data_IF_196715747739
#
_entry.id   IF_196715747739
#
_cell.length_a   1.000
_cell.length_b   1.000
_cell.length_c   1.000
_cell.angle_alpha   90.00
_cell.angle_beta   90.00
_cell.angle_gamma   90.00
#
_symmetry.space_group_name_H-M   'P 1'
#
loop_
_entity.id
_entity.type
_entity.pdbx_description
1 polymer ?
#
# COMPACT_ATOMS: atom_id res chain seq x y z
N UNK A 1 18.84 2.87 -22.08
CA UNK A 1 17.28 3.06 -22.38
C UNK A 1 16.69 1.19 -22.03
N UNK A 2 17.11 0.28 -22.58
CA UNK A 2 16.19 -0.97 -22.49
C UNK A 2 16.65 -1.22 -21.17
N UNK A 3 17.24 -1.33 -19.91
CA UNK A 3 17.52 -1.80 -18.98
C UNK A 3 16.63 -0.87 -17.62
N UNK A 4 16.58 0.57 -17.79
CA UNK A 4 15.84 1.55 -17.39
C UNK A 4 14.48 1.10 -17.29
N UNK A 5 14.05 0.83 -18.74
CA UNK A 5 12.57 0.55 -18.89
C UNK A 5 12.34 -0.65 -18.35
N UNK A 6 13.11 -1.81 -18.19
CA UNK A 6 12.87 -2.95 -17.27
C UNK A 6 12.49 -3.23 -15.90
N UNK A 7 13.43 -2.06 -15.13
CA UNK A 7 13.58 -1.57 -13.88
C UNK A 7 11.96 -1.14 -13.35
N UNK A 8 11.87 0.37 -14.27
CA UNK A 8 10.95 0.75 -13.92
C UNK A 8 9.07 -0.04 -14.39
N UNK A 9 9.34 -1.04 -15.36
CA UNK A 9 8.34 -2.02 -15.18
C UNK A 9 7.85 -3.04 -13.96
N UNK A 10 9.15 -3.23 -13.52
CA UNK A 10 9.31 -3.98 -12.36
C UNK A 10 8.97 -3.61 -11.27
N UNK A 11 8.87 -1.93 -11.46
CA UNK A 11 8.76 -1.29 -10.02
C UNK A 11 7.38 -1.06 -9.63
N UNK A 12 7.06 -0.70 -11.37
CA UNK A 12 5.42 -0.88 -11.21
C UNK A 12 4.35 -1.71 -11.51
N UNK A 13 4.94 -2.81 -11.89
CA UNK A 13 4.00 -4.14 -11.48
C UNK A 13 4.25 -4.42 -10.07
N UNK A 14 5.48 -4.11 -8.88
CA UNK A 14 5.34 -4.58 -7.72
C UNK A 14 4.54 -3.41 -7.06
N UNK A 15 4.25 -2.49 -7.51
CA UNK A 15 3.59 -1.27 -6.89
C UNK A 15 2.39 -1.88 -6.53
N UNK A 16 1.63 -2.36 -7.87
CA UNK A 16 0.39 -2.74 -7.72
C UNK A 16 0.02 -3.99 -7.55
N UNK A 17 1.10 -4.88 -6.95
CA UNK A 17 0.76 -6.31 -6.68
C UNK A 17 0.73 -5.46 -4.48
N UNK A 18 1.48 -4.69 -4.33
CA UNK A 18 1.38 -4.51 -3.15
C UNK A 18 -0.06 -3.64 -2.52
N UNK A 19 -0.42 -2.87 -3.37
CA UNK A 19 -2.02 -2.09 -3.63
C UNK A 19 -3.02 -3.31 -3.40
N UNK A 20 -2.46 -4.45 -4.28
CA UNK A 20 -3.59 -5.27 -4.43
C UNK A 20 -3.82 -5.89 -3.26
N UNK A 21 -2.17 -6.31 -2.50
CA UNK A 21 -2.13 -6.85 -1.05
C UNK A 21 -3.10 -6.33 0.18
N UNK A 22 -2.49 -5.12 0.04
CA UNK A 22 -3.21 -3.37 0.91
C UNK A 22 -5.11 -3.69 0.96
N UNK A 23 -5.33 -3.85 -0.28
CA UNK A 23 -6.76 -3.90 -0.18
C UNK A 23 -7.46 -5.13 0.52
N UNK A 24 -6.48 -6.20 -0.21
CA UNK A 24 -7.26 -7.59 0.12
C UNK A 24 -7.02 -7.96 2.16
N UNK A 25 -6.28 -6.91 2.43
CA UNK A 25 -6.05 -6.97 3.91
C UNK A 25 -6.90 -6.52 4.62
N UNK A 26 -7.17 -5.02 4.13
CA UNK A 26 -8.54 -4.21 4.91
C UNK A 26 -10.13 -4.59 4.53
N UNK A 27 -10.11 -5.62 3.43
CA UNK A 27 -11.14 -6.30 3.24
C UNK A 27 -11.38 -7.38 4.06
N UNK A 28 -10.42 -8.09 4.50
CA UNK A 28 -10.35 -9.06 5.36
C UNK A 28 -10.62 -9.08 6.83
N UNK A 29 -9.51 -7.96 7.37
CA UNK A 29 -9.83 -6.94 8.85
C UNK A 29 -11.15 -6.62 8.72
N UNK A 30 -11.96 -6.12 8.05
CA UNK A 30 -13.55 -5.51 7.85
C UNK A 30 -14.44 -6.37 7.95
N UNK A 31 -14.38 -7.48 7.27
CA UNK A 31 -15.03 -8.59 7.19
C UNK A 31 -15.10 -9.59 8.71
N UNK A 32 -13.92 -9.72 8.71
CA UNK A 32 -13.71 -10.07 10.26
C UNK A 32 -14.12 -8.70 11.40
N UNK A 33 -13.97 -7.63 11.39
CA UNK A 33 -14.66 -6.79 12.27
C UNK A 33 -16.06 -7.52 12.73
N UNK A 34 -16.76 -7.26 11.15
CA UNK A 34 -18.29 -7.46 11.31
C UNK A 34 -18.67 -8.72 11.91
N UNK A 35 -17.97 -9.75 11.79
CA UNK A 35 -18.28 -11.16 12.51
C UNK A 35 -17.91 -11.29 13.99
N UNK A 36 -16.94 -10.72 14.70
CA UNK A 36 -16.78 -9.80 15.74
C UNK A 36 -17.76 -9.57 16.66
N UNK A 37 -17.96 -8.25 15.54
CA UNK A 37 -19.40 -7.48 16.66
C UNK A 37 -20.58 -7.73 16.32
N UNK A 38 -20.84 -8.73 15.34
CA UNK A 38 -21.94 -9.25 15.50
C UNK A 38 -22.33 -10.17 17.16
N UNK A 39 -21.21 -10.87 17.79
CA UNK A 39 -21.25 -11.69 18.84
C UNK A 39 -20.10 -10.94 19.71
N UNK A 40 -19.60 -9.82 19.84
CA UNK A 40 -18.95 -8.94 21.01
C UNK A 40 -20.07 -8.50 22.05
N UNK A 41 -21.50 -8.43 21.84
CA UNK A 41 -22.38 -8.40 23.16
C UNK A 41 -22.83 -9.77 24.05
N UNK A 42 -22.30 -11.01 23.08
CA UNK A 42 -22.43 -12.40 24.21
C UNK A 42 -20.95 -11.97 24.73
N UNK A 43 -19.67 -11.59 24.33
CA UNK A 43 -18.71 -11.68 24.60
C UNK A 43 -18.76 -11.25 26.63
N UNK A 44 -17.84 -11.99 27.36
CA UNK A 44 -17.85 -11.17 28.66
C UNK A 44 -16.55 -10.22 29.34
N UNK A 45 -16.73 -8.62 30.06
CA UNK A 45 -16.11 -8.01 30.05
C UNK A 45 -14.36 -7.91 29.36
N UNK A 46 -14.04 -8.80 29.85
CA UNK A 46 -12.44 -8.93 29.53
C UNK A 46 -11.99 -9.18 27.83
N UNK A 47 -12.92 -9.88 27.77
CA UNK A 47 -12.76 -10.41 26.21
C UNK A 47 -13.44 -9.30 25.39
N UNK A 48 -14.38 -7.79 25.32
CA UNK A 48 -14.39 -7.01 24.83
C UNK A 48 -13.28 -6.25 24.80
N UNK A 49 -12.48 -5.99 26.35
CA UNK A 49 -11.12 -5.24 25.97
C UNK A 49 -10.12 -5.35 25.30
N UNK A 50 -9.86 -7.26 25.07
CA UNK A 50 -8.84 -7.32 24.38
C UNK A 50 -9.20 -7.26 22.91
N UNK A 51 -10.75 -7.41 22.38
CA UNK A 51 -10.65 -7.20 21.11
C UNK A 51 -10.54 -5.43 20.63
N UNK A 52 -10.80 -4.77 21.57
CA UNK A 52 -10.41 -2.84 21.47
C UNK A 52 -8.80 -2.61 21.19
N UNK A 53 -7.94 -3.58 21.80
CA UNK A 53 -6.58 -3.71 21.51
C UNK A 53 -6.30 -4.16 20.44
N UNK A 54 -6.57 -5.49 19.75
CA UNK A 54 -6.10 -5.89 18.76
C UNK A 54 -6.83 -5.11 17.67
N UNK A 55 -8.17 -4.74 17.78
CA UNK A 55 -8.51 -3.82 16.82
C UNK A 55 -7.82 -2.45 16.51
N UNK A 56 -7.37 -2.26 16.95
CA UNK A 56 -6.72 -0.68 17.32
C UNK A 56 -5.22 -1.45 16.68
N UNK A 57 -4.38 -2.71 16.91
CA UNK A 57 -3.55 -3.39 16.48
C UNK A 57 -3.30 -3.67 14.70
N UNK A 58 -4.25 -3.98 14.01
CA UNK A 58 -4.54 -4.14 12.87
C UNK A 58 -4.85 -3.15 11.77
N UNK A 59 -5.80 -2.13 12.60
CA UNK A 59 -5.96 -0.82 12.09
C UNK A 59 -4.41 0.03 11.85
N UNK A 60 -3.82 -0.40 12.84
CA UNK A 60 -2.64 0.41 12.42
C UNK A 60 -1.68 0.00 11.57
N UNK A 61 -1.53 -1.52 11.31
CA UNK A 61 -1.22 -2.06 10.66
C UNK A 61 -1.75 -2.23 9.26
N UNK A 62 -2.97 -2.01 9.03
CA UNK A 62 -3.69 -1.87 7.73
C UNK A 62 -3.03 -0.49 7.31
N UNK A 63 -3.32 0.71 7.96
CA UNK A 63 -3.21 1.47 7.57
C UNK A 63 -1.83 2.22 7.21
N UNK A 64 -0.49 1.78 8.26
CA UNK A 64 1.18 1.68 7.47
C UNK A 64 1.43 0.62 6.41
N UNK A 65 0.49 -0.06 5.77
CA UNK A 65 0.84 -0.52 4.50
C UNK A 65 0.16 0.15 3.57
N UNK A 66 -1.28 0.71 3.78
CA UNK A 66 -1.32 2.09 3.05
C UNK A 66 -0.31 3.15 2.62
N UNK A 67 -0.05 4.00 3.25
CA UNK A 67 1.12 4.40 3.31
C UNK A 67 2.31 3.97 2.53
N UNK A 68 2.70 3.20 3.13
CA UNK A 68 3.87 2.61 1.92
C UNK A 68 3.63 2.44 0.70
N UNK A 69 3.02 1.66 0.62
CA UNK A 69 1.94 1.90 -0.82
C UNK A 69 1.88 3.34 -1.56
N UNK A 70 1.20 4.26 -0.62
CA UNK A 70 1.31 5.38 -1.11
C UNK A 70 2.49 6.14 -1.86
N UNK A 71 3.54 5.99 -0.62
CA UNK A 71 5.01 6.48 -0.58
C UNK A 71 5.46 5.45 -1.78
N UNK A 72 5.56 4.71 -2.10
CA UNK A 72 5.88 3.92 -3.26
C UNK A 72 5.72 4.27 -4.58
N UNK A 73 4.43 4.52 -4.70
CA UNK A 73 3.87 5.15 -5.94
C UNK A 73 4.71 6.69 -6.28
N UNK A 74 4.59 7.36 -5.21
CA UNK A 74 5.02 8.82 -5.27
C UNK A 74 6.79 8.66 -5.99
N UNK A 75 7.32 8.02 -4.77
CA UNK A 75 8.69 7.58 -5.48
C UNK A 75 8.81 7.36 -7.15
N UNK A 76 7.87 6.25 -7.46
CA UNK A 76 7.96 5.56 -8.88
C UNK A 76 7.48 6.98 -9.96
N UNK A 77 6.50 7.59 -9.42
CA UNK A 77 6.14 9.15 -10.08
C UNK A 77 7.31 9.93 -10.55
N UNK A 78 8.22 10.64 -9.30
CA UNK A 78 9.19 11.38 -9.33
C UNK A 78 10.37 10.76 -10.00
N UNK A 79 10.88 9.18 -9.97
CA UNK A 79 11.99 8.51 -10.92
C UNK A 79 11.27 8.74 -11.92
N UNK A 80 10.52 8.19 -13.03
CA UNK A 80 10.11 8.40 -13.86
C UNK A 80 10.09 10.25 -14.64
N UNK A 81 9.18 11.19 -14.16
CA UNK A 81 9.42 12.34 -14.76
C UNK A 81 10.46 12.75 -14.66
N UNK A 82 11.49 12.51 -13.37
CA UNK A 82 13.52 12.72 -13.35
C UNK A 82 13.86 12.30 -14.49
N UNK A 83 13.46 10.91 -15.33
CA UNK A 83 14.55 10.34 -16.40
C UNK A 83 13.55 10.73 -17.71
N UNK A 84 12.46 11.21 -17.86
CA UNK A 84 12.40 11.76 -18.87
C UNK A 84 12.59 13.29 -19.11
N UNK A 85 12.68 14.00 -18.14
CA UNK A 85 13.44 15.16 -18.03
C UNK A 85 14.67 15.65 -18.87
N UNK A 86 15.39 14.42 -17.63
CA UNK A 86 16.90 13.74 -18.30
C UNK A 86 17.32 13.57 -19.77
N UNK A 87 16.79 13.04 -20.65
CA UNK A 87 15.91 12.43 -21.42
C UNK A 87 16.44 13.26 -22.28
N UNK A 88 15.13 14.36 -22.44
CA UNK A 88 14.94 15.39 -23.24
C UNK A 88 15.67 16.47 -22.78
N UNK A 89 16.24 16.98 -22.12
CA UNK A 89 17.32 17.46 -21.67
C UNK A 89 18.81 17.51 -22.72
N UNK A 90 19.26 15.67 -22.57
CA UNK A 90 19.99 15.14 -23.42
C UNK A 90 20.15 15.30 -24.87
N UNK A 91 18.97 15.06 -25.54
CA UNK A 91 18.44 15.06 -26.98
C UNK A 91 18.20 16.28 -27.62
N UNK A 92 18.07 17.81 -26.30
CA UNK A 92 17.72 18.92 -27.45
C UNK A 92 19.57 19.61 -27.47
N UNK A 93 20.25 18.97 -26.82
CA UNK A 93 22.00 19.54 -26.52
C UNK A 93 22.31 18.85 -28.03
N UNK A 94 22.03 17.64 -28.00
CA UNK A 94 22.66 16.88 -29.05
C UNK A 94 22.02 16.91 -30.67
N UNK A 95 20.71 17.66 -30.82
CA UNK A 95 20.36 17.59 -31.79
C UNK A 95 20.40 18.85 -32.52
#
# INVERSE_FOLDING_TARGET
MSYTRANFGGLTEGEAQFSQAARALMDELSDLEGKLRTKLNQWEGSAQEAYWVFQKQWDGAAKDMQNVVAQLGLAIRDAHDNYQQAERSNSSIWG
#
